data_IF_232277524338
#
_entry.id   IF_232277524338
#
_cell.length_a   1.000
_cell.length_b   1.000
_cell.length_c   1.000
_cell.angle_alpha   90.00
_cell.angle_beta   90.00
_cell.angle_gamma   90.00
#
_symmetry.space_group_name_H-M   'P 1'
#
loop_
_entity.id
_entity.type
_entity.pdbx_description
1 polymer ?
#
# COMPACT_ATOMS: atom_id res chain seq x y z
N UNK A 1 7.50 -5.52 -10.06
CA UNK A 1 6.14 -5.48 -9.48
C UNK A 1 6.05 -5.62 -8.49
N UNK A 2 5.32 -4.64 -6.98
CA UNK A 2 5.29 -5.32 -5.63
C UNK A 2 3.90 -6.16 -5.29
N UNK A 3 3.15 -6.47 -6.56
CA UNK A 3 2.26 -7.32 -6.39
C UNK A 3 0.62 -6.67 -5.68
N UNK A 4 0.59 -5.16 -6.29
CA UNK A 4 0.00 -4.34 -5.80
C UNK A 4 -0.41 -3.48 -7.47
N UNK A 5 -1.89 -4.06 -7.42
CA UNK A 5 -2.45 -2.67 -8.66
C UNK A 5 -2.75 -1.12 -8.29
N UNK A 6 -2.34 -0.43 -9.29
CA UNK A 6 -2.78 0.96 -8.91
C UNK A 6 -4.21 1.39 -9.33
N UNK A 7 -4.88 1.69 -8.16
CA UNK A 7 -6.77 2.47 -8.30
C UNK A 7 -6.63 2.80 -9.16
N UNK A 8 -6.05 3.74 -9.34
CA UNK A 8 -6.50 4.73 -10.66
C UNK A 8 -6.46 4.35 -12.26
N UNK A 9 -5.73 3.37 -12.60
CA UNK A 9 -5.44 3.06 -13.95
C UNK A 9 -5.37 0.80 -14.06
N UNK A 10 -5.28 0.55 -12.65
CA UNK A 10 -5.19 -1.15 -12.58
C UNK A 10 -3.95 -1.73 -12.99
N UNK A 11 -2.78 -0.76 -13.47
CA UNK A 11 -1.47 -1.17 -13.71
C UNK A 11 -0.30 -1.48 -12.41
N UNK A 12 0.41 -2.28 -12.59
CA UNK A 12 0.75 -2.84 -11.05
C UNK A 12 2.01 -1.31 -10.70
N UNK A 13 2.06 -1.35 -9.19
CA UNK A 13 2.63 -0.60 -8.80
C UNK A 13 4.38 -1.09 -8.82
N UNK A 14 5.30 -0.30 -8.79
CA UNK A 14 6.68 -0.88 -8.09
C UNK A 14 7.18 -0.05 -7.09
N UNK A 15 7.92 -0.71 -6.70
CA UNK A 15 8.91 -0.05 -5.80
C UNK A 15 10.31 0.67 -6.38
N UNK A 16 10.40 1.69 -5.96
CA UNK A 16 11.79 2.98 -6.48
C UNK A 16 11.87 3.25 -5.26
N UNK A 17 13.76 3.79 -5.41
CA UNK A 17 14.67 4.03 -4.37
C UNK A 17 14.37 5.94 -5.05
N UNK A 18 14.21 6.65 -3.80
CA UNK A 18 14.93 8.17 -4.17
C UNK A 18 16.34 8.02 -4.15
N UNK A 19 16.59 9.17 -4.71
CA UNK A 19 18.11 9.39 -4.91
C UNK A 19 18.64 9.64 -3.00
N UNK A 20 17.66 10.07 -2.47
CA UNK A 20 17.83 10.34 -1.26
C UNK A 20 17.71 8.76 -0.17
N UNK A 21 17.47 8.28 -0.95
CA UNK A 21 17.34 6.78 -0.01
C UNK A 21 16.36 6.06 0.35
N UNK A 22 14.84 7.18 0.27
CA UNK A 22 13.56 6.83 0.51
C UNK A 22 12.83 6.04 -0.29
N UNK A 23 12.28 4.82 0.05
CA UNK A 23 11.49 4.14 -0.80
C UNK A 23 10.08 5.07 -1.57
N UNK A 24 9.49 4.96 -2.46
CA UNK A 24 8.26 5.13 -2.79
C UNK A 24 7.63 4.28 -3.95
N UNK A 25 6.50 4.10 -3.90
CA UNK A 25 5.91 2.69 -4.87
C UNK A 25 4.65 3.62 -5.87
N UNK A 26 5.64 3.40 -7.18
CA UNK A 26 4.97 4.36 -8.08
C UNK A 26 4.27 3.52 -9.19
N UNK A 27 3.24 3.92 -9.50
CA UNK A 27 2.53 3.20 -11.23
C UNK A 27 3.65 3.00 -12.58
N UNK A 28 3.57 2.01 -12.44
CA UNK A 28 4.28 1.41 -13.88
C UNK A 28 4.12 2.39 -15.02
N UNK A 29 2.52 3.07 -15.09
CA UNK A 29 1.68 3.39 -16.35
C UNK A 29 2.31 4.62 -16.70
N UNK A 30 3.08 5.74 -15.75
CA UNK A 30 3.98 6.55 -16.44
C UNK A 30 4.31 6.63 -17.36
N UNK A 31 3.77 8.01 -18.27
CA UNK A 31 3.63 8.79 -18.15
C UNK A 31 2.40 9.31 -17.52
N UNK A 32 1.59 8.28 -18.19
CA UNK A 32 -0.40 8.31 -18.20
C UNK A 32 -0.48 8.41 -17.10
N UNK A 33 0.25 7.45 -16.06
CA UNK A 33 -0.99 7.37 -15.09
C UNK A 33 0.45 8.32 -14.17
N UNK A 34 0.50 9.10 -12.81
CA UNK A 34 1.43 9.78 -12.45
C UNK A 34 1.14 8.95 -10.84
N UNK A 35 -0.03 8.50 -10.10
CA UNK A 35 0.12 7.71 -9.08
C UNK A 35 1.23 6.84 -8.39
N UNK A 36 1.47 7.58 -6.92
CA UNK A 36 2.84 7.41 -6.42
C UNK A 36 2.61 7.44 -4.85
N UNK A 37 3.25 6.33 -4.31
CA UNK A 37 3.21 6.18 -2.84
C UNK A 37 4.48 6.55 -2.21
N UNK A 38 3.79 6.93 -0.67
CA UNK A 38 5.11 7.00 0.31
C UNK A 38 5.16 6.02 1.33
N UNK A 39 4.06 5.51 1.15
CA UNK A 39 3.78 4.03 2.30
C UNK A 39 3.56 3.07 1.08
N UNK A 40 4.02 2.11 1.69
CA UNK A 40 4.50 0.70 1.63
C UNK A 40 2.71 -0.04 1.03
N UNK A 41 2.16 -0.25 0.13
CA UNK A 41 1.02 -0.95 -0.31
C UNK A 41 1.17 -2.62 -0.03
N UNK A 42 0.40 -3.08 0.85
CA UNK A 42 0.14 -4.09 1.07
C UNK A 42 -0.75 -4.87 0.14
N UNK A 43 -0.59 -6.01 -0.87
CA UNK A 43 -1.31 -6.58 -1.37
C UNK A 43 -2.53 -7.53 -1.05
N UNK A 44 -2.91 -6.61 0.40
CA UNK A 44 -4.16 -7.37 1.08
C UNK A 44 -5.44 -6.55 0.85
N UNK A 45 -6.24 -7.07 0.49
CA UNK A 45 -7.94 -6.33 0.25
C UNK A 45 -8.28 -6.14 1.87
N UNK A 46 -8.72 -4.90 1.42
CA UNK A 46 -9.35 -4.09 2.85
C UNK A 46 -10.77 -5.20 3.60
N UNK A 47 -10.95 -5.35 4.62
CA UNK A 47 -12.32 -6.60 4.86
C UNK A 47 -13.38 -5.57 4.84
N UNK A 48 -13.12 -4.38 4.47
CA UNK A 48 -14.78 -3.57 4.58
C UNK A 48 -14.82 -3.73 2.81
N UNK A 49 -14.05 -4.63 2.24
CA UNK A 49 -14.07 -4.45 0.45
C UNK A 49 -13.90 -3.31 -0.51
N UNK A 50 -13.56 -1.81 0.65
CA UNK A 50 -13.49 -0.28 -0.22
C UNK A 50 -12.22 -0.53 -0.93
N UNK A 51 -11.06 -0.90 -0.53
CA UNK A 51 -9.90 -1.38 -0.94
C UNK A 51 -8.95 -2.77 -1.57
N UNK A 52 -8.69 -2.52 -2.49
CA UNK A 52 -7.84 -4.18 -3.03
C UNK A 52 -6.18 -4.06 -2.41
N UNK A 53 -6.09 -3.22 -1.83
CA UNK A 53 -5.07 -3.13 -1.25
C UNK A 53 -4.81 -2.45 0.12
N UNK A 54 -3.86 -2.25 1.03
CA UNK A 54 -4.12 -1.51 2.27
C UNK A 54 -2.27 -0.83 2.51
N UNK A 55 -2.57 -0.01 2.93
CA UNK A 55 -1.09 1.02 3.05
C UNK A 55 -0.76 0.77 4.63
N UNK A 56 0.50 0.44 4.41
CA UNK A 56 1.69 0.48 5.71
C UNK A 56 2.60 1.44 6.02
N UNK A 57 1.97 2.29 7.68
CA UNK A 57 2.25 3.38 8.15
C UNK A 57 3.22 3.47 8.90
N UNK A 58 3.89 3.98 9.24
CA UNK A 58 5.08 3.87 10.73
C UNK A 58 4.77 5.46 11.37
N UNK A 59 4.74 5.03 12.88
CA UNK A 59 4.52 6.19 13.70
C UNK A 59 5.35 6.15 14.79
N UNK A 60 5.67 6.89 15.67
CA UNK A 60 7.21 6.70 16.62
C UNK A 60 5.64 6.59 18.04
N UNK A 61 4.31 6.68 17.95
CA UNK A 61 3.52 5.97 19.32
C UNK A 61 2.79 4.72 19.03
N UNK A 62 2.89 4.24 17.92
CA UNK A 62 1.77 2.89 17.35
C UNK A 62 2.69 1.95 16.74
N UNK A 63 3.80 2.21 16.41
CA UNK A 63 4.65 1.04 15.45
C UNK A 63 4.45 1.13 14.08
N UNK A 64 4.46 -0.01 13.79
CA UNK A 64 4.16 -0.39 12.15
C UNK A 64 2.49 -0.18 12.45
N UNK A 65 1.50 0.26 11.72
CA UNK A 65 0.35 0.22 11.33
C UNK A 65 -0.07 0.15 9.80
N UNK A 66 -1.54 -0.68 9.76
CA UNK A 66 -1.66 -0.94 8.15
C UNK A 66 -3.39 -0.16 7.83
N UNK A 67 -3.60 0.57 7.15
CA UNK A 67 -4.64 1.71 7.35
C UNK A 67 -5.11 1.42 5.27
N UNK A 68 -6.52 1.55 5.49
CA UNK A 68 -7.33 1.48 4.51
C UNK A 68 -7.12 2.78 3.45
N UNK A 69 -6.34 2.63 2.22
CA UNK A 69 -6.19 3.91 1.44
C UNK A 69 -7.63 4.82 1.04
N UNK A 70 -8.25 4.24 1.37
CA UNK A 70 -9.83 4.82 1.21
C UNK A 70 -9.98 5.96 2.71
N UNK A 71 -9.79 7.22 2.37
CA UNK A 71 -10.14 7.47 3.79
C UNK A 71 -11.88 7.63 4.31
N UNK A 72 -13.02 7.06 3.67
CA UNK A 72 -13.99 7.21 3.66
C UNK A 72 -14.44 5.91 4.60
N UNK A 73 -13.59 4.55 4.25
CA UNK A 73 -13.45 3.47 5.26
C UNK A 73 -13.40 3.41 6.77
N UNK A 74 -12.18 4.65 7.01
CA UNK A 74 -11.78 4.63 8.26
C UNK A 74 -10.68 3.20 8.55
N UNK A 75 -10.63 2.37 7.86
CA UNK A 75 -10.25 0.90 8.69
C UNK A 75 -8.79 1.21 9.14
N UNK A 76 -8.64 0.81 9.95
CA UNK A 76 -6.80 0.96 10.50
C UNK A 76 -6.65 -0.43 11.73
N UNK A 77 -5.43 -1.03 11.75
CA UNK A 77 -5.21 -2.01 12.65
C UNK A 77 -3.39 -2.07 12.71
N UNK A 78 -3.02 -2.28 13.50
CA UNK A 78 -2.02 -2.87 14.03
C UNK A 78 -1.29 -3.85 12.90
N UNK A 79 0.14 -3.42 12.80
CA UNK A 79 1.18 -4.45 11.86
C UNK A 79 1.42 -6.01 12.31
N UNK A 80 1.33 -5.78 13.85
CA UNK A 80 1.65 -6.98 14.70
C UNK A 80 0.47 -7.93 14.79
N UNK A 81 -0.73 -7.96 14.15
CA UNK A 81 -1.88 -8.98 14.07
C UNK A 81 -1.64 -9.55 12.24
N UNK A 82 -0.72 -10.83 12.57
CA UNK A 82 -0.81 -11.39 11.43
C UNK A 82 -2.37 -11.73 10.41
N UNK A 83 -1.99 -11.13 9.02
CA UNK A 83 -2.88 -11.63 8.02
C UNK A 83 -2.56 -12.64 7.74
N UNK A 84 -3.74 -13.89 8.12
CA UNK A 84 -3.30 -15.13 7.95
C UNK A 84 -2.91 -15.16 6.35
N UNK A 85 -1.75 -16.28 6.53
CA UNK A 85 -1.58 -17.04 5.30
C UNK A 85 -1.43 -16.68 4.18
N UNK A 86 -0.39 -16.74 3.05
CA UNK A 86 -0.19 -17.76 1.76
C UNK A 86 1.13 -17.59 1.90
N UNK A 87 1.58 -18.85 1.28
CA UNK A 87 1.29 -20.55 1.00
C UNK A 87 2.74 -21.53 2.01
N UNK A 88 2.37 -22.18 2.06
CA UNK A 88 2.29 -23.42 1.67
C UNK A 88 3.55 -24.14 0.98
#
# INVERSE_FOLDING_TARGET
PIGVDCPECGKPLSERKTKRGKSFFGCTGYPNCKFALWDRPIPEPCPNGDSKFLLQKYSKKDGNRVACPNKECGYTRNLEAPAVAAGG
#
